data_IF_852327999430
#
_entry.id   IF_852327999430
#
_cell.length_a   1.000
_cell.length_b   1.000
_cell.length_c   1.000
_cell.angle_alpha   90.00
_cell.angle_beta   90.00
_cell.angle_gamma   90.00
#
_symmetry.space_group_name_H-M   'P 1'
#
loop_
_entity.id
_entity.type
_entity.pdbx_description
1 polymer ?
#
# COMPACT_ATOMS: atom_id res chain seq x y z
N UNK A 1 26.06 8.65 25.39
CA UNK A 1 24.48 9.03 25.78
C UNK A 1 23.66 8.17 26.28
N UNK A 2 22.93 8.52 27.31
CA UNK A 2 22.02 7.65 28.22
C UNK A 2 20.63 7.54 27.46
N UNK A 3 19.77 6.83 28.04
CA UNK A 3 18.27 6.95 27.35
C UNK A 3 17.38 7.84 27.76
N UNK A 4 17.64 8.80 28.11
CA UNK A 4 17.22 9.75 28.67
C UNK A 4 17.21 11.08 27.86
N UNK A 5 18.36 10.72 27.31
CA UNK A 5 19.20 12.01 26.24
C UNK A 5 18.93 11.72 25.26
N UNK A 6 18.86 10.63 25.07
CA UNK A 6 18.27 10.01 23.43
C UNK A 6 16.81 10.62 23.11
N UNK A 7 15.79 10.29 24.09
CA UNK A 7 14.41 10.39 24.14
C UNK A 7 14.35 11.99 23.96
N UNK A 8 14.96 12.89 24.77
CA UNK A 8 14.83 14.16 24.97
C UNK A 8 15.69 14.84 23.68
N UNK A 9 16.47 14.27 22.90
CA UNK A 9 16.77 14.50 21.20
C UNK A 9 15.85 14.39 20.73
N UNK A 10 14.75 13.43 20.48
CA UNK A 10 13.24 13.33 19.59
C UNK A 10 12.52 13.96 19.62
N UNK A 11 12.68 14.18 21.20
CA UNK A 11 11.41 15.34 21.65
C UNK A 11 11.47 17.00 21.41
N UNK A 12 12.69 17.42 21.48
CA UNK A 12 13.94 18.56 20.97
C UNK A 12 13.40 18.60 19.60
N UNK A 13 13.09 17.88 18.69
CA UNK A 13 13.34 17.37 16.95
C UNK A 13 12.12 17.49 16.54
N UNK A 14 11.30 17.54 17.35
CA UNK A 14 9.59 17.67 17.19
C UNK A 14 9.06 18.59 16.19
N UNK A 15 8.12 18.45 15.39
CA UNK A 15 7.81 18.78 14.36
C UNK A 15 5.93 18.65 14.30
N UNK A 16 5.14 19.74 14.36
CA UNK A 16 4.03 19.34 14.32
C UNK A 16 3.76 19.64 12.66
N UNK A 17 4.70 20.00 11.94
CA UNK A 17 4.65 20.11 10.66
C UNK A 17 5.19 18.49 9.63
N UNK A 18 5.27 17.20 10.85
CA UNK A 18 5.46 16.05 10.73
C UNK A 18 6.52 15.88 10.85
N UNK A 19 6.59 14.14 10.95
CA UNK A 19 7.64 13.52 11.25
C UNK A 19 9.18 13.59 10.15
N UNK A 20 8.58 13.79 8.90
CA UNK A 20 9.71 14.50 8.07
C UNK A 20 10.46 15.40 8.41
N UNK A 21 9.79 16.24 9.03
CA UNK A 21 10.28 17.53 9.36
C UNK A 21 11.30 17.47 10.77
N UNK A 22 10.71 16.47 11.74
CA UNK A 22 10.94 15.61 12.89
C UNK A 22 12.53 15.22 12.74
N UNK A 23 12.78 14.51 11.28
CA UNK A 23 14.15 13.70 11.31
C UNK A 23 15.21 14.68 10.63
N UNK A 24 14.24 15.69 10.04
CA UNK A 24 15.24 17.17 9.48
C UNK A 24 15.66 17.82 10.98
N UNK A 25 15.28 18.27 11.45
CA UNK A 25 15.83 18.96 12.36
C UNK A 25 16.55 18.04 13.74
N UNK A 26 16.31 16.96 13.66
CA UNK A 26 17.00 15.89 14.25
C UNK A 26 18.14 15.62 13.85
N UNK A 27 18.42 15.81 12.47
CA UNK A 27 19.67 15.63 11.85
C UNK A 27 20.77 16.66 12.78
N UNK A 28 20.24 18.00 12.25
CA UNK A 28 20.40 18.84 12.44
C UNK A 28 20.74 19.27 14.06
N UNK A 29 20.20 18.64 15.32
CA UNK A 29 20.43 18.62 16.53
C UNK A 29 21.97 17.69 16.70
N UNK A 30 21.84 16.03 16.05
CA UNK A 30 22.91 15.42 16.11
C UNK A 30 24.12 16.11 15.42
N UNK A 31 24.12 16.41 14.61
CA UNK A 31 25.11 17.05 13.65
C UNK A 31 26.51 17.86 14.68
N UNK A 32 25.79 18.56 15.52
CA UNK A 32 25.99 19.57 16.43
C UNK A 32 26.77 19.09 17.74
N UNK A 33 26.24 17.76 17.80
CA UNK A 33 27.01 16.55 18.91
C UNK A 33 28.15 16.13 18.62
N UNK A 34 29.31 15.50 19.86
CA UNK A 34 30.55 15.06 19.52
C UNK A 34 30.29 13.60 18.53
N UNK A 35 31.35 12.77 17.87
CA UNK A 35 30.81 11.98 17.05
C UNK A 35 30.67 10.77 18.00
N UNK A 36 30.74 10.69 19.07
CA UNK A 36 30.74 9.54 20.27
C UNK A 36 29.22 9.46 20.45
N UNK A 37 28.89 10.67 20.89
CA UNK A 37 26.97 11.15 21.12
C UNK A 37 26.38 10.64 19.92
N UNK A 38 26.53 10.84 18.59
CA UNK A 38 26.22 10.54 17.23
C UNK A 38 25.76 8.82 16.93
N UNK A 39 27.01 8.36 17.57
CA UNK A 39 26.83 6.27 17.42
C UNK A 39 26.22 6.03 18.88
N UNK A 40 26.26 6.79 19.87
CA UNK A 40 25.36 6.63 20.85
C UNK A 40 23.90 6.55 20.48
N UNK A 41 23.83 7.75 19.92
CA UNK A 41 22.13 7.89 19.84
C UNK A 41 22.01 6.78 18.61
N UNK A 42 22.50 6.71 17.32
CA UNK A 42 22.60 5.67 16.83
C UNK A 42 21.62 3.92 17.20
N UNK A 43 23.46 3.53 18.75
CA UNK A 43 22.83 2.51 19.19
C UNK A 43 21.45 2.34 19.72
N UNK A 44 20.96 3.75 20.60
CA UNK A 44 19.48 3.69 21.07
C UNK A 44 18.53 3.41 20.00
N UNK A 45 18.63 4.43 19.29
CA UNK A 45 17.77 4.04 17.74
C UNK A 45 17.54 2.64 17.43
N UNK A 46 18.59 2.26 17.26
CA UNK A 46 18.43 0.49 16.71
C UNK A 46 17.64 -0.47 17.47
N UNK A 47 18.16 -0.10 18.82
CA UNK A 47 18.08 -0.97 20.11
C UNK A 47 16.41 -0.64 20.08
N UNK A 48 15.79 0.45 20.08
CA UNK A 48 14.31 0.53 20.13
C UNK A 48 13.92 0.10 19.17
N UNK A 49 14.20 0.12 17.55
CA UNK A 49 13.75 -0.24 16.27
C UNK A 49 13.75 -1.49 16.77
N UNK A 50 14.95 -2.28 16.76
CA UNK A 50 15.05 -3.63 16.74
C UNK A 50 13.65 -4.14 17.99
N UNK A 51 13.50 -3.54 19.15
CA UNK A 51 12.40 -3.97 20.50
C UNK A 51 11.29 -3.93 20.17
N UNK A 52 11.17 -2.75 18.95
CA UNK A 52 9.10 -2.66 18.02
C UNK A 52 9.38 -4.01 17.12
N UNK A 53 10.34 -4.45 16.74
CA UNK A 53 9.70 -5.82 15.65
C UNK A 53 8.67 -6.68 16.67
N UNK A 54 7.46 -6.34 17.03
CA UNK A 54 6.92 -6.82 17.33
C UNK A 54 5.87 -7.25 16.53
N UNK A 55 4.57 -8.81 16.45
CA UNK A 55 4.18 -9.06 15.73
C UNK A 55 2.75 -8.58 16.16
N UNK A 56 2.39 -8.14 17.36
CA UNK A 56 1.59 -7.19 17.98
C UNK A 56 1.50 -4.99 17.60
N UNK A 57 2.69 -4.95 17.25
CA UNK A 57 2.65 -3.83 16.42
C UNK A 57 2.69 -3.83 15.13
N UNK A 58 3.15 -4.57 14.38
CA UNK A 58 2.63 -4.88 12.90
C UNK A 58 1.60 -5.21 12.66
N UNK A 59 0.40 -5.72 13.66
CA UNK A 59 -1.18 -5.76 13.31
C UNK A 59 -1.47 -4.57 13.64
N UNK A 60 -1.37 -3.73 14.24
CA UNK A 60 -1.46 -2.55 14.85
C UNK A 60 -0.88 -1.30 13.31
N UNK A 61 0.07 -1.48 12.73
CA UNK A 61 0.48 -1.13 11.38
C UNK A 61 -0.29 -1.42 10.16
N UNK A 62 -0.24 -2.95 10.35
CA UNK A 62 -1.56 -3.24 9.20
C UNK A 62 -3.28 -3.03 9.25
N UNK A 63 -3.64 -2.40 10.37
CA UNK A 63 -4.61 -2.81 10.80
C UNK A 63 -4.55 -1.30 10.57
N UNK A 64 -3.81 0.30 10.63
CA UNK A 64 -3.81 1.39 10.39
C UNK A 64 -3.84 2.15 8.74
N UNK A 65 -2.80 0.96 8.68
CA UNK A 65 -2.50 1.22 6.95
C UNK A 65 -2.96 0.39 5.98
N UNK A 66 -3.90 -0.50 5.96
CA UNK A 66 -4.84 -1.38 5.33
C UNK A 66 -3.64 -2.27 4.78
N UNK A 67 -2.79 -2.83 5.13
CA UNK A 67 -1.99 -3.38 5.05
C UNK A 67 -0.22 -3.23 5.57
N UNK A 68 0.77 -4.04 5.67
CA UNK A 68 2.14 -3.37 5.49
C UNK A 68 3.30 -4.63 5.67
N UNK A 69 3.72 -4.12 4.67
CA UNK A 69 5.32 -4.73 4.14
C UNK A 69 6.17 -4.66 5.20
N UNK A 70 7.30 -5.67 5.20
CA UNK A 70 8.55 -5.61 5.80
C UNK A 70 8.84 -3.98 5.89
N UNK A 71 9.26 -3.36 5.01
CA UNK A 71 9.78 -1.91 4.55
C UNK A 71 8.74 -1.21 5.22
N UNK A 72 7.36 -1.28 4.89
CA UNK A 72 6.71 -0.63 5.29
C UNK A 72 6.63 -0.47 7.15
N UNK A 73 7.00 -2.18 7.67
CA UNK A 73 6.93 -2.32 9.07
C UNK A 73 8.03 -0.96 9.89
N UNK A 74 9.07 -1.22 9.39
CA UNK A 74 10.16 -0.57 9.50
C UNK A 74 10.39 1.25 9.16
N UNK A 75 9.46 1.77 8.15
CA UNK A 75 9.46 3.24 8.49
C UNK A 75 8.22 3.46 9.47
N UNK A 76 7.31 2.53 9.69
CA UNK A 76 6.16 2.79 10.86
C UNK A 76 6.85 2.77 12.46
N UNK A 77 7.79 1.99 12.61
CA UNK A 77 8.81 1.75 13.31
C UNK A 77 9.51 3.42 13.49
N UNK A 78 10.29 3.51 12.54
CA UNK A 78 10.65 4.86 12.17
C UNK A 78 9.41 5.85 12.53
N UNK A 79 8.68 6.10 12.37
CA UNK A 79 7.64 7.05 12.79
C UNK A 79 6.99 7.52 14.37
N UNK A 80 6.73 6.00 14.91
CA UNK A 80 6.63 5.26 16.29
C UNK A 80 7.86 6.19 17.59
N UNK A 81 8.69 5.68 16.70
CA UNK A 81 10.10 6.22 17.85
C UNK A 81 10.03 7.81 17.43
N UNK A 82 9.66 8.65 16.61
CA UNK A 82 9.43 10.36 16.46
C UNK A 82 8.18 10.54 17.30
N UNK A 83 7.13 10.12 17.56
CA UNK A 83 6.38 10.43 18.12
C UNK A 83 6.75 10.55 19.91
N UNK A 84 7.72 10.36 20.28
CA UNK A 84 9.10 10.37 21.84
C UNK A 84 8.60 8.89 22.65
N UNK A 85 9.38 8.85 23.42
CA UNK A 85 8.92 7.96 24.74
C UNK A 85 7.80 7.79 25.03
N UNK A 86 6.71 8.39 25.21
CA UNK A 86 5.49 8.41 25.97
C UNK A 86 4.44 7.45 25.11
N UNK A 87 4.40 8.26 23.95
CA UNK A 87 3.58 7.06 22.90
C UNK A 87 4.23 5.97 22.52
N UNK A 88 5.78 5.58 22.24
CA UNK A 88 6.16 4.67 22.33
C UNK A 88 6.15 4.01 23.06
N UNK A 89 6.40 3.46 24.32
CA UNK A 89 6.28 3.14 25.31
C UNK A 89 4.33 2.65 25.30
N UNK A 90 3.54 3.71 25.59
CA UNK A 90 2.05 3.08 25.56
C UNK A 90 2.17 2.17 24.66
N UNK A 91 2.76 2.40 23.03
CA UNK A 91 2.25 1.34 21.80
C UNK A 91 3.15 0.37 22.29
N UNK A 92 4.07 0.06 22.73
CA UNK A 92 4.82 -1.92 23.15
C UNK A 92 3.24 -1.72 24.00
N UNK A 93 2.37 -1.59 25.22
CA UNK A 93 2.65 -2.33 25.88
C UNK A 93 1.25 -2.21 25.16
N UNK A 94 0.62 -1.53 24.96
CA UNK A 94 -0.87 -1.60 24.25
C UNK A 94 -0.83 -1.05 23.23
N UNK A 95 -0.45 -1.68 21.96
CA UNK A 95 -0.57 -1.28 20.45
C UNK A 95 -1.56 -0.31 19.76
N UNK A 96 -3.28 -1.11 20.69
CA UNK A 96 -4.48 -0.55 20.48
C UNK A 96 -4.34 1.58 20.96
N UNK A 97 -3.78 2.02 22.26
CA UNK A 97 -3.34 3.34 21.99
C UNK A 97 -2.86 4.22 21.03
N UNK A 98 -2.87 3.46 19.73
CA UNK A 98 -2.17 4.45 18.91
C UNK A 98 -3.77 5.04 18.01
N UNK A 99 -4.72 3.93 18.53
CA UNK A 99 -6.38 4.59 17.71
C UNK A 99 -6.25 5.84 18.73
N UNK A 100 -6.01 6.65 19.57
CA UNK A 100 -5.72 8.02 20.66
C UNK A 100 -5.31 8.79 19.52
N UNK A 101 -4.06 8.62 18.60
CA UNK A 101 -3.52 9.15 17.96
C UNK A 101 -4.05 10.09 16.46
N UNK A 102 -4.13 11.90 16.27
CA UNK A 102 -4.17 12.46 15.23
C UNK A 102 -3.49 12.11 14.08
N UNK A 103 -3.95 10.85 13.41
CA UNK A 103 -3.00 10.00 12.18
C UNK A 103 -4.06 11.15 10.94
N UNK A 104 -3.42 11.98 10.85
CA UNK A 104 -3.71 12.95 9.41
C UNK A 104 -2.95 12.11 8.05
N UNK A 105 -2.12 11.70 8.36
CA UNK A 105 -1.79 10.88 6.85
C UNK A 105 -0.96 9.02 7.41
N UNK A 106 -0.66 8.51 6.71
CA UNK A 106 -0.38 7.21 7.31
C UNK A 106 0.72 6.78 7.85
N UNK A 107 0.85 6.45 9.22
CA UNK A 107 2.47 6.24 10.38
C UNK A 107 3.48 5.78 9.66
N UNK A 108 4.31 6.80 8.43
CA UNK A 108 5.74 6.17 8.04
C UNK A 108 6.41 7.22 8.34
N UNK A 109 7.78 6.72 8.07
CA UNK A 109 8.69 7.47 8.37
C UNK A 109 10.54 7.02 8.19
N UNK A 110 10.85 6.46 6.67
CA UNK A 110 12.22 6.40 6.14
C UNK A 110 12.76 7.22 7.12
N UNK A 111 12.92 8.64 6.76
CA UNK A 111 13.94 9.22 7.26
C UNK A 111 14.44 9.38 8.38
N UNK A 112 13.91 9.14 9.09
CA UNK A 112 14.26 8.46 10.45
C UNK A 112 15.03 7.29 10.48
N UNK A 113 15.31 6.17 9.94
CA UNK A 113 16.17 4.98 9.63
C UNK A 113 17.87 5.85 9.93
N UNK A 114 18.01 6.87 8.99
CA UNK A 114 19.31 6.79 8.49
C UNK A 114 19.85 8.43 9.64
N UNK A 115 19.12 9.44 10.48
CA UNK A 115 19.14 10.55 10.86
C UNK A 115 20.70 10.60 11.77
N UNK A 116 20.95 9.42 12.48
CA UNK A 116 22.40 9.50 13.19
C UNK A 116 23.22 9.66 11.69
N UNK A 117 23.40 8.43 10.91
CA UNK A 117 24.11 8.10 10.23
C UNK A 117 24.60 9.55 9.14
N UNK A 118 23.33 10.16 8.76
CA UNK A 118 23.50 11.39 7.99
C UNK A 118 23.79 12.47 8.88
N UNK A 119 23.60 12.67 10.10
CA UNK A 119 24.06 13.56 10.85
C UNK A 119 25.74 12.78 11.63
N UNK A 120 26.34 11.84 11.42
CA UNK A 120 27.61 11.86 11.63
C UNK A 120 28.29 11.84 10.08
N UNK A 121 27.82 11.41 9.07
CA UNK A 121 28.48 11.96 8.00
C UNK A 121 28.57 13.60 7.69
N UNK A 122 27.67 14.21 8.24
CA UNK A 122 27.72 15.93 8.16
C UNK A 122 28.58 16.63 9.03
N UNK A 123 29.21 15.75 10.49
CA UNK A 123 30.26 15.96 11.38
C UNK A 123 31.45 15.74 11.04
N UNK A 124 31.46 14.42 10.27
CA UNK A 124 33.10 13.77 10.48
C UNK A 124 33.37 13.59 9.08
N UNK A 125 32.24 14.12 8.15
CA UNK A 125 33.14 13.81 6.65
C UNK A 125 33.32 11.90 6.02
N UNK A 126 32.61 11.37 6.86
CA UNK A 126 32.78 9.94 6.74
C UNK A 126 31.97 9.04 7.25
N UNK A 127 31.21 7.79 6.70
CA UNK A 127 30.18 7.39 7.29
C UNK A 127 29.85 6.86 8.58
N UNK A 128 29.35 6.35 9.22
CA UNK A 128 29.41 5.59 10.50
C UNK A 128 29.60 4.33 9.97
N UNK A 129 30.38 3.77 10.83
CA UNK A 129 31.09 2.16 10.88
C UNK A 129 29.69 1.90 11.88
N UNK A 130 29.79 0.95 11.60
CA UNK A 130 27.91 0.14 12.16
C UNK A 130 28.32 0.38 13.66
N UNK A 131 27.13 0.53 14.44
CA UNK A 131 27.57 0.87 15.93
C UNK A 131 28.32 0.07 16.60
N UNK A 132 29.28 0.44 17.41
CA UNK A 132 29.92 -0.31 18.24
C UNK A 132 29.26 -0.39 19.39
N UNK A 133 28.14 -0.11 19.88
CA UNK A 133 27.95 -0.06 21.03
C UNK A 133 26.11 -0.85 21.14
N UNK A 134 26.17 -2.28 21.15
CA UNK A 134 25.02 -2.93 22.04
C UNK A 134 24.40 -2.30 23.13
N UNK A 135 23.26 -1.51 22.71
CA UNK A 135 22.54 -1.14 24.27
C UNK A 135 21.39 -1.89 24.55
N UNK A 136 21.46 -2.20 26.08
CA UNK A 136 20.26 -2.80 26.43
C UNK A 136 19.17 -1.67 27.03
N UNK A 137 18.00 -1.66 26.43
CA UNK A 137 16.35 -1.35 27.09
C UNK A 137 16.31 -1.83 28.58
N UNK A 138 16.61 -0.75 29.61
CA UNK A 138 16.43 -1.14 31.25
C UNK A 138 14.91 -1.01 31.07
N UNK A 139 14.50 -2.78 31.64
CA UNK A 139 13.38 -2.74 31.96
C UNK A 139 12.87 -3.65 30.94
N UNK A 140 13.21 -4.17 29.69
CA UNK A 140 12.82 -4.59 28.38
C UNK A 140 12.27 -5.91 28.51
N UNK A 141 12.70 -6.36 29.19
CA UNK A 141 12.58 -8.57 29.94
C UNK A 141 11.09 -7.94 31.05
N UNK A 142 10.38 -6.87 31.46
CA UNK A 142 9.69 -6.82 32.21
C UNK A 142 8.14 -6.64 31.13
N UNK A 143 8.56 -6.14 30.02
CA UNK A 143 7.43 -5.76 28.86
C UNK A 143 6.51 -7.09 28.57
N UNK A 144 5.27 -6.72 27.90
CA UNK A 144 4.15 -7.73 27.66
C UNK A 144 4.99 -8.85 26.29
N UNK A 145 4.61 -10.04 26.64
CA UNK A 145 4.91 -11.14 25.43
C UNK A 145 4.04 -10.37 24.61
N UNK A 146 4.50 -10.62 23.16
CA UNK A 146 3.74 -10.51 22.27
C UNK A 146 3.32 -11.62 22.10
N UNK A 147 1.92 -11.29 21.73
CA UNK A 147 0.67 -12.40 21.94
C UNK A 147 0.55 -12.73 20.52
N UNK A 148 0.75 -12.11 19.27
CA UNK A 148 0.50 -12.45 18.34
C UNK A 148 1.79 -12.67 17.27
N UNK A 149 2.57 -13.50 18.03
CA UNK A 149 3.77 -14.04 17.72
C UNK A 149 3.40 -15.41 16.47
N UNK A 150 4.13 -15.45 14.97
CA UNK A 150 3.36 -16.29 14.57
C UNK A 150 1.75 -16.50 14.11
N UNK A 151 0.87 -15.41 14.22
CA UNK A 151 -0.11 -15.56 13.69
C UNK A 151 -0.84 -14.54 12.58
N UNK A 152 -1.63 -15.14 11.47
CA UNK A 152 -1.79 -14.04 10.63
C UNK A 152 -3.12 -13.55 10.95
N UNK A 153 -2.87 -12.17 10.00
CA UNK A 153 -4.04 -11.11 10.52
C UNK A 153 -5.21 -10.93 9.56
N UNK A 154 -6.32 -11.88 10.31
CA UNK A 154 -7.50 -11.81 10.02
C UNK A 154 -8.24 -10.55 10.91
N UNK A 155 -9.65 -10.81 10.07
CA UNK A 155 -10.28 -9.19 10.77
C UNK A 155 -11.02 -9.57 11.87
N UNK A 156 -10.83 -11.32 12.19
CA UNK A 156 -11.56 -11.45 13.89
C UNK A 156 -10.36 -11.63 14.61
N UNK A 157 -9.18 -11.76 14.22
CA UNK A 157 -8.05 -11.38 14.94
C UNK A 157 -7.63 -10.13 15.53
N UNK A 158 -7.72 -9.10 14.37
CA UNK A 158 -7.60 -7.49 14.80
C UNK A 158 -8.63 -7.09 15.60
N UNK A 159 -9.91 -7.84 15.50
CA UNK A 159 -11.13 -6.60 15.75
C UNK A 159 -11.41 -7.40 17.31
N UNK A 160 -10.93 -8.42 18.06
CA UNK A 160 -10.51 -8.98 19.07
C UNK A 160 -9.11 -8.43 19.98
N UNK A 161 -7.87 -8.50 19.19
CA UNK A 161 -6.61 -8.00 19.68
C UNK A 161 -6.27 -6.40 19.77
N UNK A 162 -7.04 -5.56 18.48
CA UNK A 162 -7.23 -4.15 18.46
C UNK A 162 -8.28 -3.75 18.37
N UNK A 163 -9.57 -3.64 19.34
CA UNK A 163 -10.37 -3.32 19.08
C UNK A 163 -10.93 -1.40 18.78
N UNK A 164 -9.90 -1.06 19.55
CA UNK A 164 -10.43 0.25 18.93
C UNK A 164 -9.46 0.81 17.80
N UNK A 165 -8.45 0.21 17.63
CA UNK A 165 -7.97 0.65 16.16
C UNK A 165 -8.87 0.00 15.09
N UNK A 166 -9.04 -1.01 15.70
CA UNK A 166 -10.25 -1.70 14.11
C UNK A 166 -11.55 -0.97 14.44
N UNK A 167 -11.94 -0.79 15.33
CA UNK A 167 -13.43 0.36 15.34
C UNK A 167 -13.23 1.64 14.66
N UNK A 168 -11.64 2.45 14.53
CA UNK A 168 -11.45 3.34 14.00
C UNK A 168 -11.03 3.39 12.46
N UNK A 169 -10.56 1.96 12.28
CA UNK A 169 -9.66 1.70 10.89
C UNK A 169 -10.42 0.53 9.50
N UNK A 170 -11.36 0.04 10.55
CA UNK A 170 -11.99 -1.32 9.67
C UNK A 170 -13.57 -1.69 10.61
N UNK A 171 -14.20 -1.17 11.61
CA UNK A 171 -15.09 -1.22 11.75
C UNK A 171 -16.21 0.03 11.09
N UNK A 172 -16.82 -0.59 10.20
CA UNK A 172 -18.17 0.07 9.75
C UNK A 172 -19.27 0.53 10.87
N UNK A 173 -19.04 1.37 11.37
CA UNK A 173 -20.01 2.12 12.23
C UNK A 173 -21.34 1.67 11.75
N UNK A 174 -22.69 0.70 12.00
CA UNK A 174 -23.70 0.32 11.37
C UNK A 174 -24.29 1.61 10.23
N UNK A 175 -23.78 1.74 8.90
CA UNK A 175 -23.58 3.06 8.39
C UNK A 175 -25.49 3.57 8.09
N UNK A 176 -25.56 4.95 8.76
CA UNK A 176 -26.05 5.70 8.49
C UNK A 176 -26.68 5.62 6.80
N UNK A 177 -27.75 4.96 6.73
CA UNK A 177 -28.31 4.99 5.40
C UNK A 177 -28.67 5.41 4.34
N UNK A 178 -27.48 5.73 3.65
CA UNK A 178 -26.94 6.37 2.51
C UNK A 178 -27.04 5.02 1.95
N UNK A 179 -28.91 4.87 1.17
CA UNK A 179 -28.67 3.72 0.43
C UNK A 179 -27.77 3.24 -0.70
N UNK A 180 -27.36 1.89 0.04
CA UNK A 180 -26.94 0.73 -1.64
C UNK A 180 -26.95 1.02 -3.23
N UNK A 181 -28.48 1.97 -3.04
CA UNK A 181 -28.93 1.99 -4.15
C UNK A 181 -27.22 2.54 -5.36
N UNK A 182 -26.86 1.69 -5.74
CA UNK A 182 -25.86 1.46 -7.27
C UNK A 182 -26.28 3.00 -7.42
N UNK A 183 -25.23 3.80 -7.90
CA UNK A 183 -25.20 5.21 -8.40
C UNK A 183 -26.09 5.00 -9.75
N UNK A 184 -27.29 6.16 -10.15
CA UNK A 184 -28.02 5.44 -11.17
C UNK A 184 -27.19 5.60 -12.43
N UNK A 185 -27.72 3.86 -13.01
CA UNK A 185 -26.55 3.80 -14.33
C UNK A 185 -25.08 3.01 -13.81
N UNK A 186 -25.22 2.95 -12.66
CA UNK A 186 -23.48 1.65 -12.49
C UNK A 186 -24.12 0.18 -12.99
N UNK A 187 -22.94 -0.15 -13.37
CA UNK A 187 -22.83 -1.22 -14.12
C UNK A 187 -23.08 -2.77 -12.80
N UNK A 188 -23.61 -3.97 -13.27
CA UNK A 188 -23.39 -5.02 -11.58
C UNK A 188 -22.70 -5.60 -11.82
N UNK A 189 -21.96 -5.23 -10.56
CA UNK A 189 -20.38 -5.91 -10.80
C UNK A 189 -20.31 -7.74 -9.96
N UNK A 190 -20.16 -8.80 -10.74
CA UNK A 190 -20.48 -10.11 -10.59
C UNK A 190 -18.95 -10.49 -9.18
N UNK A 191 -19.41 -11.09 -8.59
CA UNK A 191 -18.06 -11.70 -7.73
C UNK A 191 -17.40 -12.32 -7.51
N UNK A 192 -15.82 -12.14 -7.79
CA UNK A 192 -14.37 -12.26 -8.35
C UNK A 192 -14.34 -11.64 -9.95
N UNK A 193 -15.16 -10.17 -10.62
CA UNK A 193 -15.03 -9.31 -11.29
C UNK A 193 -13.63 -8.36 -11.59
N UNK A 194 -13.78 -8.54 -9.96
CA UNK A 194 -12.62 -7.73 -9.40
C UNK A 194 -11.41 -8.32 -7.85
N UNK A 195 -10.38 -8.02 -8.17
CA UNK A 195 -9.78 -9.16 -7.12
C UNK A 195 -8.45 -8.39 -5.96
N UNK A 196 -8.05 -9.07 -5.16
CA UNK A 196 -6.80 -8.62 -4.37
C UNK A 196 -6.03 -9.62 -5.04
N UNK A 197 -4.74 -9.56 -5.73
CA UNK A 197 -4.02 -10.12 -6.33
C UNK A 197 -2.96 -10.74 -4.73
N UNK A 198 -2.82 -12.23 -4.56
CA UNK A 198 -1.61 -12.37 -3.51
C UNK A 198 -0.13 -12.81 -5.25
N UNK A 199 0.84 -12.44 -4.90
CA UNK A 199 1.32 -12.89 -6.50
C UNK A 199 2.50 -14.29 -5.59
N UNK A 200 2.75 -15.36 -5.99
CA UNK A 200 3.23 -16.16 -5.33
C UNK A 200 4.94 -15.88 -6.38
N UNK A 201 5.85 -15.70 -6.01
CA UNK A 201 6.97 -14.96 -6.38
C UNK A 201 8.56 -15.85 -6.41
N UNK A 202 9.51 -15.88 -7.06
CA UNK A 202 10.42 -15.91 -6.68
C UNK A 202 11.28 -15.36 -5.68
N UNK A 203 11.05 -14.51 -5.21
CA UNK A 203 11.03 -13.67 -3.55
C UNK A 203 10.53 -13.72 -2.58
N UNK A 204 9.63 -14.56 -2.55
CA UNK A 204 8.39 -15.02 -1.54
C UNK A 204 6.98 -13.87 -2.41
N UNK A 205 6.05 -14.51 -1.48
CA UNK A 205 4.61 -13.99 -1.92
C UNK A 205 4.55 -12.89 -1.23
N UNK A 206 3.78 -12.13 -1.86
CA UNK A 206 3.46 -10.72 -1.74
C UNK A 206 1.81 -9.91 -2.13
N UNK A 207 1.36 -9.76 -1.33
CA UNK A 207 -0.11 -8.78 -1.95
C UNK A 207 0.23 -7.16 -2.67
N UNK A 208 -0.41 -6.95 -3.58
CA UNK A 208 -0.30 -5.32 -4.14
C UNK A 208 -1.42 -5.18 -5.01
N UNK A 209 -1.84 -4.17 -5.05
CA UNK A 209 -2.87 -3.18 -6.16
C UNK A 209 -4.31 -4.36 -5.88
N UNK A 210 -4.66 -4.28 -7.19
CA UNK A 210 -6.20 -5.20 -7.65
C UNK A 210 -5.73 -5.67 -9.06
N UNK A 211 -6.79 -7.08 -9.27
CA UNK A 211 -6.49 -6.91 -10.71
C UNK A 211 -8.07 -7.95 -11.10
N UNK A 212 -8.04 -7.94 -12.28
CA UNK A 212 -9.35 -8.59 -12.91
C UNK A 212 -9.68 -9.41 -13.66
N UNK A 213 -10.48 -10.83 -13.74
CA UNK A 213 -10.28 -11.57 -15.16
C UNK A 213 -10.89 -10.34 -16.52
N UNK A 214 -10.06 -10.73 -17.96
CA UNK A 214 -10.40 -10.50 -18.90
C UNK A 214 -10.52 -11.13 -19.79
N UNK A 215 -11.74 -11.62 -20.79
CA UNK A 215 -11.74 -11.95 -22.02
C UNK A 215 -11.14 -11.26 -23.12
N UNK A 216 -10.12 -11.87 -23.80
CA UNK A 216 -9.12 -11.19 -24.33
C UNK A 216 -9.24 -12.19 -26.23
N UNK A 217 -10.24 -12.63 -26.69
CA UNK A 217 -10.24 -13.41 -28.04
C UNK A 217 -9.12 -13.61 -28.81
N UNK A 218 -8.78 -12.38 -29.26
CA UNK A 218 -7.04 -12.55 -30.28
C UNK A 218 -5.99 -13.36 -29.11
N UNK A 219 -6.03 -13.18 -28.30
CA UNK A 219 -4.78 -14.08 -27.96
C UNK A 219 -5.63 -16.02 -27.38
N UNK A 220 -6.54 -15.94 -27.60
CA UNK A 220 -7.62 -17.84 -27.57
C UNK A 220 -7.55 -18.04 -25.96
N UNK A 221 -7.13 -17.01 -25.07
CA UNK A 221 -6.97 -17.12 -23.82
C UNK A 221 -7.34 -15.75 -22.81
N UNK A 222 -8.20 -16.32 -21.65
CA UNK A 222 -8.51 -15.59 -21.04
C UNK A 222 -7.20 -14.90 -19.86
N UNK A 223 -7.47 -13.50 -19.59
CA UNK A 223 -6.16 -13.46 -18.47
C UNK A 223 -6.87 -12.57 -17.51
N UNK A 224 -6.00 -12.98 -16.60
CA UNK A 224 -6.09 -11.77 -15.20
C UNK A 224 -4.94 -10.60 -15.71
N UNK A 225 -5.37 -9.31 -15.33
CA UNK A 225 -4.41 -8.27 -15.70
C UNK A 225 -4.49 -7.47 -14.41
N UNK A 226 -3.35 -6.71 -14.30
CA UNK A 226 -3.26 -5.87 -13.34
C UNK A 226 -1.90 -4.85 -14.00
N UNK A 227 -1.76 -3.71 -12.71
CA UNK A 227 -0.26 -3.02 -13.03
C UNK A 227 0.92 -3.55 -12.65
N UNK A 228 2.02 -3.36 -13.92
CA UNK A 228 3.96 -3.37 -13.75
C UNK A 228 4.28 -2.98 -12.35
N UNK A 229 4.14 -1.56 -12.61
CA UNK A 229 4.80 -0.97 -11.43
C UNK A 229 4.60 -1.36 -10.02
N UNK A 230 3.63 -2.72 -9.91
CA UNK A 230 3.32 -2.89 -8.35
C UNK A 230 4.53 -4.20 -8.13
N UNK A 231 5.32 -4.75 -9.21
CA UNK A 231 6.58 -5.34 -9.17
C UNK A 231 7.85 -4.38 -8.88
N UNK A 232 7.20 -4.04 -7.99
CA UNK A 232 8.63 -2.62 -7.51
C UNK A 232 8.37 -2.25 -6.36
N UNK A 233 8.82 -1.05 -5.76
CA UNK A 233 8.47 0.00 -4.62
C UNK A 233 7.33 0.01 -4.16
N UNK A 234 6.35 0.11 -5.25
CA UNK A 234 5.32 0.35 -4.88
C UNK A 234 4.05 -1.01 -4.38
N UNK A 235 4.70 -2.14 -4.76
CA UNK A 235 4.05 -3.21 -4.67
C UNK A 235 5.06 -3.81 -2.80
N UNK A 236 6.25 -3.15 -2.67
CA UNK A 236 7.17 -3.53 -1.62
C UNK A 236 8.00 -4.55 -1.85
N UNK A 237 8.74 -4.50 -3.12
CA UNK A 237 9.78 -4.38 -3.23
C UNK A 237 11.11 -4.40 -3.46
N UNK A 238 11.93 -4.50 -3.01
CA UNK A 238 13.22 -3.17 -2.84
C UNK A 238 13.67 -2.51 -4.23
N UNK A 239 13.45 -3.50 -5.53
CA UNK A 239 13.54 -3.26 -6.76
C UNK A 239 12.54 -3.35 -7.75
N UNK A 240 12.66 -2.33 -9.09
CA UNK A 240 11.06 -3.19 -10.02
C UNK A 240 11.80 -4.15 -10.66
N UNK A 241 10.91 -5.03 -11.46
CA UNK A 241 11.11 -5.88 -11.73
C UNK A 241 10.77 -5.73 -13.69
N UNK A 242 11.92 -5.49 -14.28
CA UNK A 242 11.76 -5.28 -15.71
C UNK A 242 10.25 -6.58 -16.31
N UNK A 243 10.02 -5.84 -17.50
CA UNK A 243 8.55 -6.10 -18.02
C UNK A 243 9.34 -8.12 -18.54
N UNK A 244 10.36 -7.92 -19.39
CA UNK A 244 10.91 -8.86 -20.09
C UNK A 244 11.43 -9.94 -19.02
N UNK A 245 11.63 -9.94 -17.47
CA UNK A 245 11.59 -11.00 -16.58
C UNK A 245 10.58 -11.29 -15.63
N UNK A 246 9.72 -10.47 -16.31
CA UNK A 246 7.92 -11.37 -15.80
C UNK A 246 7.51 -12.74 -15.48
N UNK A 247 7.62 -13.15 -17.03
CA UNK A 247 7.57 -14.88 -17.14
C UNK A 247 8.36 -15.67 -16.40
N UNK A 248 9.51 -15.18 -15.17
CA UNK A 248 10.52 -15.95 -14.57
C UNK A 248 10.06 -15.21 -12.72
N UNK A 249 9.55 -14.50 -12.56
CA UNK A 249 9.51 -13.80 -11.86
C UNK A 249 7.92 -14.37 -10.85
N UNK A 250 6.93 -14.75 -11.31
CA UNK A 250 5.63 -14.96 -11.18
C UNK A 250 5.48 -16.01 -11.41
N UNK A 251 5.04 -17.03 -10.37
CA UNK A 251 4.95 -18.52 -10.60
C UNK A 251 3.13 -18.58 -10.71
N UNK A 252 2.35 -18.05 -9.67
CA UNK A 252 0.82 -18.05 -9.38
C UNK A 252 0.22 -16.66 -9.02
N UNK A 253 -0.43 -16.54 -9.20
CA UNK A 253 -1.56 -15.67 -8.14
C UNK A 253 -3.00 -16.03 -7.52
N UNK A 254 -2.87 -16.06 -6.42
CA UNK A 254 -3.86 -16.32 -5.29
C UNK A 254 -4.90 -15.15 -5.85
N UNK A 255 -6.24 -15.03 -5.41
CA UNK A 255 -7.39 -14.30 -5.56
C UNK A 255 -7.93 -14.53 -4.66
N UNK A 256 -8.12 -13.48 -3.79
CA UNK A 256 -9.60 -13.20 -2.85
C UNK A 256 -10.36 -12.01 -3.36
N UNK A 257 -11.89 -11.90 -2.93
CA UNK A 257 -12.92 -11.22 -3.21
C UNK A 257 -12.36 -9.79 -2.02
N UNK A 258 -12.12 -8.30 -2.54
CA UNK A 258 -11.71 -7.21 -1.79
C UNK A 258 -12.73 -6.76 -0.52
N UNK A 259 -13.68 -7.09 -0.75
CA UNK A 259 -15.28 -6.86 -0.14
C UNK A 259 -15.23 -8.24 1.14
N UNK A 260 -15.43 -9.23 0.99
CA UNK A 260 -15.68 -10.37 1.52
C UNK A 260 -14.28 -10.99 2.05
N UNK A 261 -13.15 -11.18 1.44
CA UNK A 261 -11.72 -11.37 1.91
C UNK A 261 -11.82 -12.93 1.63
N UNK A 262 -12.78 -14.02 0.57
CA UNK A 262 -12.67 -14.74 0.70
C UNK A 262 -12.26 -15.22 -0.85
N UNK A 263 -11.65 -16.45 -0.73
CA UNK A 263 -10.92 -17.13 -2.56
C UNK A 263 -11.91 -16.68 -3.52
N UNK A 264 -11.40 -16.95 -4.39
CA UNK A 264 -12.44 -16.48 -5.69
C UNK A 264 -11.64 -17.56 -6.66
N UNK A 265 -10.22 -17.34 -6.65
CA UNK A 265 -9.29 -18.25 -7.93
C UNK A 265 -8.09 -18.30 -7.59
N UNK A 266 -7.23 -18.96 -8.73
CA UNK A 266 -6.23 -18.75 -8.99
C UNK A 266 -5.60 -18.03 -10.42
N UNK A 267 -4.53 -17.29 -10.41
CA UNK A 267 -3.94 -17.34 -11.97
C UNK A 267 -2.82 -17.95 -12.26
N UNK A 268 -2.23 -18.46 -13.45
CA UNK A 268 -0.87 -18.68 -13.77
C UNK A 268 0.30 -17.97 -13.38
N UNK A 269 1.54 -18.60 -14.21
CA UNK A 269 2.45 -17.49 -14.41
C UNK A 269 2.03 -16.06 -15.16
N UNK A 270 3.19 -15.12 -14.54
CA UNK A 270 2.57 -14.03 -15.51
C UNK A 270 3.36 -13.96 -17.08
N UNK A 271 2.67 -13.29 -18.36
CA UNK A 271 3.23 -12.95 -19.70
C UNK A 271 3.59 -12.04 -19.69
N UNK A 272 4.95 -11.78 -21.35
CA UNK A 272 5.49 -11.02 -21.36
C UNK A 272 4.86 -10.12 -22.04
N UNK A 273 4.87 -9.22 -21.93
CA UNK A 273 4.20 -8.19 -22.85
C UNK A 273 5.58 -6.83 -23.66
N UNK A 274 5.60 -7.00 -24.70
CA UNK A 274 6.76 -6.30 -25.48
C UNK A 274 6.63 -5.00 -24.80
N UNK A 275 7.15 -4.18 -24.28
CA UNK A 275 8.08 -2.75 -23.53
C UNK A 275 6.64 -2.49 -22.70
N UNK A 276 6.07 -3.43 -22.23
CA UNK A 276 5.30 -3.20 -20.44
C UNK A 276 6.30 -2.53 -19.59
N UNK A 277 6.15 -1.61 -18.91
CA UNK A 277 6.66 -1.29 -17.65
C UNK A 277 6.32 -0.43 -17.10
N UNK A 278 6.73 -0.42 -15.60
CA UNK A 278 6.02 0.21 -13.95
C UNK A 278 6.72 1.66 -14.40
N UNK A 279 7.62 2.39 -14.92
CA UNK A 279 8.20 3.26 -15.06
C UNK A 279 7.57 4.36 -15.47
N UNK A 280 6.55 3.55 -16.79
CA UNK A 280 5.78 4.71 -17.77
C UNK A 280 4.74 4.50 -17.73
N UNK A 281 3.77 5.16 -16.56
CA UNK A 281 2.19 4.92 -17.12
C UNK A 281 1.01 4.31 -17.76
N UNK A 282 1.79 5.11 -19.28
CA UNK A 282 1.57 4.64 -20.65
C UNK A 282 1.81 3.26 -21.04
N UNK A 283 2.65 2.60 -20.12
CA UNK A 283 2.94 1.17 -20.45
C UNK A 283 2.64 0.23 -19.18
N UNK A 284 1.87 0.65 -17.92
CA UNK A 284 1.82 0.21 -16.98
C UNK A 284 1.12 -1.21 -17.03
N UNK A 285 1.26 -1.99 -17.65
CA UNK A 285 -0.08 -3.20 -17.68
C UNK A 285 0.83 -4.56 -17.32
N UNK A 286 0.66 -5.70 -16.95
CA UNK A 286 0.53 -6.61 -16.66
C UNK A 286 -0.22 -8.05 -16.85
N UNK A 287 0.07 -9.13 -17.61
CA UNK A 287 -0.94 -9.98 -17.17
C UNK A 287 -0.34 -11.52 -16.90
N UNK A 288 -1.34 -12.38 -16.46
CA UNK A 288 -1.12 -13.75 -15.99
C UNK A 288 -2.38 -14.43 -16.86
N UNK A 289 -1.94 -15.65 -17.22
CA UNK A 289 -2.80 -16.67 -18.12
C UNK A 289 -3.77 -17.15 -16.94
N UNK A 290 -4.97 -17.20 -17.12
CA UNK A 290 -5.96 -18.10 -16.64
C UNK A 290 -6.18 -19.53 -17.32
N UNK A 291 -6.38 -20.33 -16.03
CA UNK A 291 -6.23 -21.73 -16.15
C UNK A 291 -7.73 -22.28 -17.12
N UNK A 292 -8.01 -23.12 -17.80
CA UNK A 292 -9.09 -23.66 -18.17
C UNK A 292 -9.97 -23.94 -17.10
N UNK A 293 -11.22 -23.46 -17.04
CA UNK A 293 -12.10 -23.71 -15.97
C UNK A 293 -11.90 -23.24 -15.29
N UNK A 294 -11.35 -21.70 -14.81
CA UNK A 294 -10.82 -21.31 -13.94
C UNK A 294 -12.29 -20.38 -13.04
N UNK A 295 -13.72 -20.67 -14.11
CA UNK A 295 -14.58 -20.11 -12.98
C UNK A 295 -14.83 -18.61 -12.55
N UNK A 296 -14.21 -17.88 -13.04
CA UNK A 296 -14.05 -16.43 -12.90
C UNK A 296 -15.32 -15.22 -13.95
N UNK A 297 -15.61 -14.54 -13.24
CA UNK A 297 -16.26 -13.76 -14.09
C UNK A 297 -15.75 -12.69 -15.25
N UNK A 298 -15.41 -12.84 -16.53
CA UNK A 298 -14.58 -12.29 -16.94
C UNK A 298 -15.62 -10.93 -17.57
N UNK A 299 -14.60 -9.48 -17.06
CA UNK A 299 -14.83 -7.96 -17.78
C UNK A 299 -14.38 -8.36 -19.73
N UNK A 300 -15.02 -7.06 -20.16
CA UNK A 300 -14.49 -6.62 -21.50
C UNK A 300 -13.98 -5.69 -21.88
N UNK A 301 -13.23 -5.42 -22.73
CA UNK A 301 -12.74 -4.13 -23.01
C UNK A 301 -13.81 -3.37 -23.83
N UNK A 302 -14.12 -2.47 -23.44
CA UNK A 302 -14.73 -1.23 -24.19
C UNK A 302 -14.51 -1.07 -26.00
N UNK A 303 -15.39 -1.02 -26.62
CA UNK A 303 -15.15 -0.38 -27.99
C UNK A 303 -14.49 0.67 -27.86
N UNK A 304 -14.78 1.58 -27.71
CA UNK A 304 -13.78 3.11 -27.56
C UNK A 304 -13.69 3.57 -25.91
N UNK A 305 -12.52 4.26 -25.99
CA UNK A 305 -12.41 5.28 -24.94
C UNK A 305 -13.26 6.16 -24.24
N UNK A 306 -13.16 6.85 -23.01
CA UNK A 306 -14.06 7.08 -23.03
C UNK A 306 -14.36 8.91 -23.20
N UNK A 307 -15.07 9.84 -23.33
CA UNK A 307 -14.63 11.01 -23.47
C UNK A 307 -14.76 12.09 -22.40
N UNK A 308 -14.05 13.46 -22.68
CA UNK A 308 -14.78 14.25 -21.31
C UNK A 308 -15.82 13.93 -20.97
N UNK A 309 -16.49 14.21 -20.02
CA UNK A 309 -18.24 14.03 -19.33
C UNK A 309 -18.65 12.52 -19.42
N UNK A 310 -17.79 11.72 -19.89
CA UNK A 310 -18.48 10.42 -19.53
C UNK A 310 -18.65 10.12 -18.27
N UNK A 311 -19.63 9.53 -17.75
CA UNK A 311 -19.55 8.30 -16.39
C UNK A 311 -19.18 6.90 -16.54
N UNK A 312 -17.77 7.20 -15.50
CA UNK A 312 -17.10 5.57 -15.31
C UNK A 312 -17.31 5.40 -13.34
N UNK A 313 -16.92 4.38 -13.35
CA UNK A 313 -17.12 3.61 -12.37
C UNK A 313 -16.07 2.65 -12.00
N UNK A 314 -14.84 3.13 -11.36
CA UNK A 314 -14.07 2.34 -10.63
C UNK A 314 -14.53 0.90 -9.93
N UNK A 315 -14.51 -0.36 -10.03
CA UNK A 315 -14.63 -1.36 -9.40
C UNK A 315 -13.34 -1.86 -8.66
N UNK A 316 -13.79 -1.73 -7.54
CA UNK A 316 -12.87 -2.20 -5.99
C UNK A 316 -13.39 -1.80 -4.80
N UNK A 317 -12.25 -2.36 -3.78
CA UNK A 317 -12.45 -1.52 -2.43
C UNK A 317 -11.46 -0.40 -2.26
N UNK A 318 -11.46 1.01 -1.41
CA UNK A 318 -11.12 2.12 -1.51
C UNK A 318 -10.46 1.78 -0.05
N UNK A 319 -9.67 2.42 0.71
CA UNK A 319 -9.30 2.27 1.70
C UNK A 319 -9.67 3.57 2.79
N UNK A 320 -10.18 4.51 2.15
CA UNK A 320 -11.21 5.01 3.17
C UNK A 320 -12.03 6.43 2.18
N UNK A 321 -12.67 6.75 2.16
CA UNK A 321 -13.94 7.96 2.32
C UNK A 321 -15.09 7.06 1.30
N UNK A 322 -15.71 5.65 1.25
CA UNK A 322 -16.75 4.94 0.89
C UNK A 322 -16.77 4.14 1.83
N UNK A 323 -18.10 3.41 2.38
CA UNK A 323 -18.56 2.50 2.91
C UNK A 323 -17.71 1.21 2.18
N UNK A 324 -17.04 0.37 3.06
CA UNK A 324 -16.55 -1.23 2.52
C UNK A 324 -17.53 -1.45 2.02
N UNK A 325 -19.10 -1.72 2.15
CA UNK A 325 -19.83 -2.33 1.00
C UNK A 325 -19.81 -1.57 -0.48
N UNK A 326 -19.06 -0.46 -0.51
CA UNK A 326 -19.53 -0.07 -1.69
C UNK A 326 -18.50 -0.38 -2.83
N UNK A 327 -18.75 -1.20 -3.70
CA UNK A 327 -18.14 -1.87 -4.83
C UNK A 327 -17.54 -0.96 -5.87
N UNK A 328 -18.16 0.23 -6.49
CA UNK A 328 -18.47 0.53 -7.19
C UNK A 328 -17.93 2.35 -7.27
N UNK A 329 -17.26 2.95 -7.43
CA UNK A 329 -16.97 4.48 -7.26
C UNK A 329 -17.29 5.58 -8.07
N UNK A 330 -18.16 5.86 -8.54
CA UNK A 330 -18.60 6.42 -9.41
C UNK A 330 -17.82 8.12 -9.87
N UNK A 331 -17.26 7.95 -11.19
CA UNK A 331 -16.27 9.24 -11.57
C UNK A 331 -16.71 9.49 -12.90
N UNK A 332 -16.36 11.01 -13.40
CA UNK A 332 -16.54 11.56 -14.46
C UNK A 332 -15.12 11.67 -15.42
N UNK A 333 -15.01 10.89 -16.07
CA UNK A 333 -14.04 11.31 -17.23
C UNK A 333 -13.97 13.12 -17.78
N UNK A 334 -12.67 13.34 -17.16
CA UNK A 334 -12.52 14.99 -17.11
C UNK A 334 -11.51 15.42 -18.33
N UNK A 335 -10.37 14.94 -18.87
CA UNK A 335 -8.92 14.62 -19.36
C UNK A 335 -8.81 13.89 -20.15
N UNK A 336 -7.73 14.10 -21.11
CA UNK A 336 -6.45 13.10 -21.18
C UNK A 336 -5.42 13.95 -20.81
N UNK A 337 -4.40 13.49 -19.81
CA UNK A 337 -2.97 13.81 -19.66
C UNK A 337 -2.14 12.50 -20.25
N UNK A 338 -0.57 13.45 -20.94
CA UNK A 338 0.18 12.87 -21.33
C UNK A 338 0.42 11.33 -21.10
N UNK A 339 -1.14 11.24 -22.51
CA UNK A 339 -1.19 9.70 -22.90
C UNK A 339 -2.15 8.96 -21.96
N UNK A 340 -2.33 9.51 -20.85
CA UNK A 340 -3.65 8.63 -19.76
C UNK A 340 -4.53 9.41 -19.97
N UNK A 341 -5.58 9.10 -19.49
CA UNK A 341 -6.93 9.22 -19.28
C UNK A 341 -7.03 10.05 -18.19
N UNK A 342 -7.98 10.74 -17.71
CA UNK A 342 -7.78 11.75 -15.96
C UNK A 342 -9.51 11.70 -15.74
N UNK A 343 -9.67 11.08 -14.89
CA UNK A 343 -11.37 11.03 -13.77
C UNK A 343 -11.50 12.19 -12.85
N UNK A 344 -11.78 12.72 -12.66
CA UNK A 344 -12.31 13.19 -11.18
C UNK A 344 -14.09 12.40 -10.61
N UNK A 345 -12.94 12.07 -9.37
CA UNK A 345 -14.20 10.68 -8.66
C UNK A 345 -15.00 12.11 -7.59
N UNK A 346 -16.65 11.49 -7.84
CA UNK A 346 -17.79 12.48 -6.82
C UNK A 346 -17.31 12.54 -5.56
N UNK A 347 -16.67 11.55 -5.18
CA UNK A 347 -16.23 11.37 -3.38
C UNK A 347 -14.93 12.61 -3.43
N UNK A 348 -14.53 13.71 -2.58
CA UNK A 348 -13.47 14.07 -3.33
C UNK A 348 -12.44 13.69 -1.86
N UNK A 349 -12.90 12.69 -1.12
CA UNK A 349 -12.20 11.91 0.14
C UNK A 349 -11.71 10.70 0.16
N UNK A 350 -11.84 10.33 -1.19
CA UNK A 350 -11.74 8.89 -1.60
C UNK A 350 -9.93 8.69 -1.64
N UNK A 351 -9.51 7.45 -0.67
CA UNK A 351 -8.35 7.34 -0.20
C UNK A 351 -8.20 5.92 -1.16
N UNK A 352 -7.96 6.40 -2.44
CA UNK A 352 -7.32 4.92 -3.26
C UNK A 352 -6.06 4.12 -3.31
N UNK A 353 -5.68 4.20 -2.19
CA UNK A 353 -4.45 3.22 -1.95
C UNK A 353 -4.80 1.71 -2.10
N UNK A 354 -4.34 0.79 -2.86
CA UNK A 354 -4.20 -0.59 -3.06
C UNK A 354 -5.47 -0.80 -4.29
N UNK A 355 -5.78 0.37 -5.14
CA UNK A 355 -6.49 0.48 -6.39
C UNK A 355 -5.57 -0.02 -7.48
N UNK A 356 -4.29 0.36 -7.95
CA UNK A 356 -3.61 0.23 -8.86
C UNK A 356 -4.04 -1.17 -9.42
N UNK A 357 -4.35 -1.57 -10.45
CA UNK A 357 -5.04 -2.59 -11.45
C UNK A 357 -6.29 -2.37 -11.40
N UNK A 358 -7.29 -2.16 -10.54
CA UNK A 358 -8.55 -2.08 -10.63
C UNK A 358 -9.06 -1.59 -11.79
N UNK A 359 -10.56 -1.86 -12.46
CA UNK A 359 -10.70 -1.47 -13.62
C UNK A 359 -11.66 -0.15 -13.59
N UNK A 360 -11.68 0.89 -14.12
CA UNK A 360 -13.03 1.44 -14.53
C UNK A 360 -13.74 0.94 -15.41
N UNK A 361 -15.43 0.31 -15.11
CA UNK A 361 -16.47 0.54 -16.07
C UNK A 361 -17.46 1.47 -16.17
N UNK A 362 -18.06 1.45 -17.85
CA UNK A 362 -18.73 1.44 -18.30
C UNK A 362 -20.03 1.49 -17.77
N UNK A 363 -21.55 2.17 -18.13
CA UNK A 363 -22.55 1.63 -17.00
C UNK A 363 -23.11 0.50 -18.03
N UNK A 364 -22.64 0.22 -19.20
CA UNK A 364 -22.57 -1.45 -19.61
C UNK A 364 -21.92 -2.16 -18.82
N UNK A 365 -20.45 -2.18 -17.57
CA UNK A 365 -19.91 -3.11 -17.14
C UNK A 365 -18.87 -3.39 -18.00
N UNK A 366 -18.51 -2.49 -19.04
CA UNK A 366 -17.01 -2.93 -20.15
C UNK A 366 -16.05 -2.07 -19.39
N UNK A 367 -14.82 -3.06 -19.36
CA UNK A 367 -13.24 -1.97 -19.05
C UNK A 367 -13.09 -0.83 -20.26
N UNK A 368 -13.48 0.40 -19.35
CA UNK A 368 -12.84 1.85 -19.86
C UNK A 368 -11.03 2.19 -19.98
N UNK A 369 -11.20 1.29 -18.91
CA UNK A 369 -9.54 1.30 -17.99
C UNK A 369 -9.25 0.87 -17.11
N UNK A 370 -7.81 1.00 -17.11
CA UNK A 370 -7.19 0.30 -15.74
C UNK A 370 -6.40 1.48 -14.67
N UNK A 371 -6.93 1.84 -13.24
CA UNK A 371 -6.25 2.52 -12.97
C UNK A 371 -4.78 2.19 -12.22
N UNK A 372 -3.86 3.58 -12.71
CA UNK A 372 -2.32 2.86 -12.83
C UNK A 372 -2.32 4.28 -11.88
N UNK A 373 -2.33 5.25 -11.80
CA UNK A 373 -2.35 6.14 -10.55
C UNK A 373 -3.29 7.30 -10.05
N UNK A 374 -3.35 7.91 -8.94
CA UNK A 374 -4.05 9.25 -8.40
C UNK A 374 -3.38 9.99 -7.61
N UNK A 375 -4.04 11.19 -7.84
CA UNK A 375 -3.18 12.71 -7.06
C UNK A 375 -4.56 13.01 -6.59
N UNK A 376 -3.95 12.63 -5.02
CA UNK A 376 -5.16 13.60 -4.24
C UNK A 376 -5.02 14.96 -4.10
N UNK A 377 -5.82 15.48 -3.88
CA UNK A 377 -5.84 17.24 -3.72
C UNK A 377 -7.49 17.15 -3.04
N UNK A 378 -7.86 18.14 -3.47
CA UNK A 378 -9.33 19.30 -2.93
C UNK A 378 -10.34 18.30 -3.62
N UNK A 379 -10.11 17.44 -4.62
CA UNK A 379 -10.64 16.20 -5.34
C UNK A 379 -9.82 15.18 -5.80
N UNK A 380 -10.38 14.12 -5.55
CA UNK A 380 -9.33 12.55 -6.22
C UNK A 380 -9.29 12.40 -7.48
N UNK A 381 -8.39 12.30 -8.24
CA UNK A 381 -8.60 12.48 -9.16
C UNK A 381 -7.52 10.89 -9.48
N UNK A 382 -8.08 10.10 -10.58
CA UNK A 382 -7.80 8.53 -10.80
C UNK A 382 -6.97 8.88 -12.50
N UNK A 383 -5.73 8.17 -12.86
CA UNK A 383 -5.43 8.50 -13.69
C UNK A 383 -5.13 7.08 -14.66
N UNK A 384 -5.71 6.90 -16.01
CA UNK A 384 -5.88 5.66 -16.64
C UNK A 384 -5.23 5.15 -17.66
N UNK A 385 -4.66 3.69 -18.02
CA UNK A 385 -4.52 3.09 -19.25
C UNK A 385 -5.72 2.78 -19.43
N UNK A 386 -6.17 3.39 -20.76
CA UNK A 386 -7.32 3.49 -21.39
C UNK A 386 -7.73 2.13 -22.26
N UNK A 387 -8.43 1.59 -22.51
CA UNK A 387 -9.01 0.59 -23.18
C UNK A 387 -8.33 0.20 -24.48
N UNK A 388 -7.69 1.17 -25.30
CA UNK A 388 -7.48 0.98 -26.35
C UNK A 388 -5.82 1.09 -26.47
N UNK A 389 -5.59 1.66 -25.24
CA UNK A 389 -3.68 0.81 -24.86
C UNK A 389 -3.63 -0.11 -24.04
N UNK A 390 -4.93 -0.84 -23.72
CA UNK A 390 -4.67 -1.92 -22.69
C UNK A 390 -4.68 -3.06 -23.80
N UNK A 391 -5.17 -3.03 -24.99
CA UNK A 391 -6.10 -3.67 -26.13
C UNK A 391 -4.59 -4.12 -26.95
N UNK A 392 -3.76 -2.65 -27.54
CA UNK A 392 -2.79 -2.70 -27.99
C UNK A 392 -1.45 -3.19 -27.02
N UNK A 393 -0.98 -3.35 -26.11
CA UNK A 393 -0.13 -3.67 -25.11
C UNK A 393 -0.44 -5.04 -25.07
N UNK A 394 -1.65 -5.91 -25.21
CA UNK A 394 -2.22 -7.24 -24.75
C UNK A 394 -1.91 -7.86 -26.19
N UNK A 395 -2.07 -6.96 -27.12
CA UNK A 395 -1.37 -7.97 -28.69
C UNK A 395 -0.16 -8.30 -28.53
N UNK A 396 0.97 -7.78 -28.10
CA UNK A 396 2.41 -7.86 -27.86
C UNK A 396 2.52 -8.90 -26.73
N UNK A 397 2.24 -9.73 -26.10
CA UNK A 397 2.06 -10.82 -25.62
C UNK A 397 2.75 -11.56 -26.56
N UNK A 398 3.69 -12.04 -25.88
CA UNK A 398 4.90 -13.04 -26.29
C UNK A 398 4.58 -14.55 -25.70
N UNK A 399 3.93 -15.68 -26.36
CA UNK A 399 3.90 -16.39 -25.52
C UNK A 399 2.88 -17.77 -26.30
#
# INVERSE_FOLDING_TARGET
MDRTRFWNLIDAARSDAGTRRTAAALVELLAALPADDIAAFDAWYWAHQGAARRRELWAAAYTIMGGCSDDGFDYFRGWLIAQGERVYMAAIHDPDSLADLPLKEPPSCEAMLGAAAVAYERSQGRELAGSPHRVEIDGQSTWPADRLKGATFTRELLREHLPRLYARFWDDGEPEQEDDADDPGAPTLARGAVNKPEFVSVVGPFAAGSAFPLAFPELGRDLLVSCQHLFGPAGGLSKAVPGELMDRFVESVNLTDPFDGAPTGVAGRSLVISGATGDDPTRDLCAFALPAGHGLPLLRLAARSPIPGDVVFLAGSVRAGAPRTRRLHRAVKVADDRGLGVVAFDRPDLVLGGTSGAPLLSAQGEVVGLLVRFIPGTKTYGMLLQAEQIRELLRSISG
#
